data_IF_461411188573
#
_entry.id   IF_461411188573
#
_cell.length_a   1.000
_cell.length_b   1.000
_cell.length_c   1.000
_cell.angle_alpha   90.00
_cell.angle_beta   90.00
_cell.angle_gamma   90.00
#
_symmetry.space_group_name_H-M   'P 1'
#
loop_
_entity.id
_entity.type
_entity.pdbx_description
1 polymer ?
#
# COMPACT_ATOMS: atom_id res chain seq x y z
N UNK A 1 -6.03 -32.35 10.08
CA UNK A 1 -6.52 -31.70 11.15
C UNK A 1 -6.70 -29.70 11.07
N UNK A 2 -5.72 -29.32 9.84
CA UNK A 2 -5.72 -27.88 9.45
C UNK A 2 -7.06 -27.34 9.11
N UNK A 3 -7.60 -28.66 8.59
CA UNK A 3 -9.47 -27.85 8.21
C UNK A 3 -10.01 -27.84 9.34
N UNK A 4 -9.75 -28.52 10.38
CA UNK A 4 -10.89 -28.64 11.59
C UNK A 4 -10.49 -26.66 12.87
N UNK A 5 -8.74 -26.53 12.15
CA UNK A 5 -8.77 -25.49 13.14
C UNK A 5 -9.49 -24.26 12.43
N UNK A 6 -9.46 -24.02 10.80
CA UNK A 6 -9.73 -23.19 10.05
C UNK A 6 -11.22 -23.06 10.02
N UNK A 7 -11.98 -23.72 10.28
CA UNK A 7 -12.81 -24.02 10.14
C UNK A 7 -13.46 -23.11 11.71
N UNK A 8 -12.97 -23.54 13.26
CA UNK A 8 -13.01 -22.85 14.03
C UNK A 8 -12.92 -21.54 14.11
N UNK A 9 -11.74 -21.39 13.45
CA UNK A 9 -11.43 -19.58 13.55
C UNK A 9 -12.43 -19.08 12.80
N UNK A 10 -13.08 -19.55 11.39
CA UNK A 10 -13.98 -18.95 10.54
C UNK A 10 -15.15 -19.11 11.79
N UNK A 11 -15.44 -19.54 12.40
CA UNK A 11 -16.69 -19.70 13.49
C UNK A 11 -16.63 -18.48 14.22
N UNK A 12 -15.68 -18.75 14.73
CA UNK A 12 -15.53 -17.61 16.06
C UNK A 12 -15.03 -16.52 15.20
N UNK A 13 -14.48 -16.05 14.47
CA UNK A 13 -14.55 -14.51 13.84
C UNK A 13 -15.84 -14.74 13.22
N UNK A 14 -16.63 -15.24 12.50
CA UNK A 14 -18.30 -14.98 12.24
C UNK A 14 -19.04 -14.42 13.40
N UNK A 15 -19.13 -15.36 14.57
CA UNK A 15 -19.61 -14.99 15.39
C UNK A 15 -19.57 -13.63 16.11
N UNK A 16 -18.60 -13.48 16.03
CA UNK A 16 -17.75 -11.78 17.00
C UNK A 16 -18.21 -10.49 15.87
N UNK A 17 -17.95 -10.93 14.56
CA UNK A 17 -18.91 -9.67 13.72
C UNK A 17 -20.58 -9.48 13.61
N UNK A 18 -20.80 -10.82 13.74
CA UNK A 18 -22.27 -10.82 13.69
C UNK A 18 -22.76 -10.30 14.88
N UNK A 19 -22.47 -10.79 16.14
CA UNK A 19 -22.94 -9.92 17.29
C UNK A 19 -22.86 -8.74 17.34
N UNK A 20 -22.01 -7.82 16.66
CA UNK A 20 -21.60 -6.64 16.50
C UNK A 20 -22.64 -5.85 15.39
N UNK A 21 -22.88 -6.51 14.38
CA UNK A 21 -23.93 -5.92 13.54
C UNK A 21 -25.04 -5.79 13.38
N UNK A 22 -25.82 -7.35 14.23
CA UNK A 22 -26.80 -7.64 14.36
C UNK A 22 -28.11 -6.81 14.43
N UNK A 23 -28.13 -6.18 15.41
CA UNK A 23 -28.67 -4.41 15.42
C UNK A 23 -28.96 -3.51 14.48
N UNK A 24 -27.58 -3.69 13.56
CA UNK A 24 -27.56 -2.57 12.71
C UNK A 24 -28.78 -2.87 11.15
N UNK A 25 -29.34 -1.70 11.17
CA UNK A 25 -29.88 -1.75 9.81
C UNK A 25 -29.20 -1.21 8.81
N UNK A 26 -28.07 -0.32 8.97
CA UNK A 26 -27.14 0.50 7.98
C UNK A 26 -25.84 0.40 7.78
N UNK A 27 -25.34 0.53 6.88
CA UNK A 27 -23.44 0.78 7.05
C UNK A 27 -23.47 -1.06 7.74
N UNK A 28 -23.80 -2.21 7.49
CA UNK A 28 -23.65 -3.40 8.42
C UNK A 28 -22.03 -4.22 7.40
N UNK A 29 -21.76 -3.98 6.06
CA UNK A 29 -20.84 -4.05 5.39
C UNK A 29 -19.44 -3.57 5.71
N UNK A 30 -19.93 -2.33 6.23
CA UNK A 30 -18.81 -1.18 6.72
C UNK A 30 -18.00 -1.80 7.68
N UNK A 31 -19.31 -1.67 8.92
CA UNK A 31 -18.98 -2.25 10.05
C UNK A 31 -17.91 -3.76 10.09
N UNK A 32 -18.66 -4.57 9.43
CA UNK A 32 -18.00 -5.81 9.91
C UNK A 32 -16.23 -5.64 8.98
N UNK A 33 -16.10 -5.23 7.91
CA UNK A 33 -14.97 -4.66 7.39
C UNK A 33 -13.92 -4.15 8.93
N UNK A 34 -14.67 -3.03 9.63
CA UNK A 34 -13.77 -2.17 10.56
C UNK A 34 -13.65 -3.38 11.43
N UNK A 35 -14.43 -4.02 11.85
CA UNK A 35 -14.28 -5.37 13.03
C UNK A 35 -13.31 -6.02 12.40
N UNK A 36 -13.19 -6.43 11.22
CA UNK A 36 -12.28 -7.62 10.79
C UNK A 36 -10.69 -6.44 10.20
N UNK A 37 -10.82 -5.72 9.80
CA UNK A 37 -9.52 -5.01 9.88
C UNK A 37 -8.76 -4.37 11.17
N UNK A 38 -9.44 -4.77 11.87
CA UNK A 38 -8.77 -4.49 13.46
C UNK A 38 -9.05 -3.03 13.69
N UNK A 39 -9.65 -2.23 12.94
CA UNK A 39 -9.55 -0.70 13.07
C UNK A 39 -8.31 -0.02 12.58
N UNK A 40 -7.62 -0.95 11.66
CA UNK A 40 -6.58 -0.42 10.57
C UNK A 40 -6.98 0.53 9.31
N UNK A 41 -7.01 2.13 10.01
CA UNK A 41 -7.78 3.23 9.30
C UNK A 41 -7.66 2.91 7.56
N UNK A 42 -6.20 2.98 7.84
CA UNK A 42 -5.89 3.52 5.94
C UNK A 42 -6.04 1.81 5.24
N UNK A 43 -5.74 0.54 6.01
CA UNK A 43 -6.57 -0.47 4.93
C UNK A 43 -7.77 -0.57 4.62
N UNK A 44 -8.66 0.01 5.78
CA UNK A 44 -10.42 0.09 5.76
C UNK A 44 -10.66 1.29 4.56
N UNK A 45 -10.39 2.29 4.70
CA UNK A 45 -10.17 3.55 3.46
C UNK A 45 -10.12 2.80 2.32
N UNK A 46 -8.88 2.49 2.11
CA UNK A 46 -8.55 1.56 0.59
C UNK A 46 -9.77 1.10 0.67
N UNK A 47 -10.15 -0.09 1.28
CA UNK A 47 -10.95 -1.18 0.66
C UNK A 47 -12.30 -0.53 0.48
N UNK A 48 -12.89 0.33 1.51
CA UNK A 48 -14.25 0.98 1.00
C UNK A 48 -14.17 1.78 0.07
N UNK A 49 -12.54 2.24 -0.23
CA UNK A 49 -13.13 3.72 -1.46
C UNK A 49 -13.18 2.35 -2.57
N UNK A 50 -12.79 1.52 -2.79
CA UNK A 50 -12.45 0.54 -4.30
C UNK A 50 -13.53 -0.02 -4.73
N UNK A 51 -14.46 -0.63 -3.30
CA UNK A 51 -15.61 -1.05 -3.31
C UNK A 51 -16.98 -0.10 -3.31
N UNK A 52 -16.81 1.20 -3.32
CA UNK A 52 -17.58 1.76 -3.15
C UNK A 52 -18.56 2.15 -1.71
N UNK A 53 -18.18 0.69 -0.98
CA UNK A 53 -18.94 1.30 0.46
C UNK A 53 -18.63 2.16 1.26
N UNK A 54 -19.76 2.25 1.91
CA UNK A 54 -20.16 3.85 2.99
C UNK A 54 -20.51 3.62 4.41
N UNK A 55 -19.96 3.82 5.59
CA UNK A 55 -20.62 4.01 6.60
C UNK A 55 -22.42 3.91 6.39
N UNK A 56 -22.71 5.07 5.77
CA UNK A 56 -24.77 5.27 5.58
C UNK A 56 -25.43 4.26 4.35
N UNK A 57 -24.33 3.16 4.10
CA UNK A 57 -25.10 2.19 3.19
C UNK A 57 -26.38 1.67 3.57
N UNK A 58 -27.68 1.45 2.95
CA UNK A 58 -28.73 1.25 3.18
C UNK A 58 -28.18 -0.36 2.82
N UNK A 59 -29.39 -1.55 3.62
CA UNK A 59 -28.95 -3.09 4.13
C UNK A 59 -29.08 -3.46 2.47
N UNK A 60 -30.00 -2.80 1.49
CA UNK A 60 -30.10 -3.26 0.16
C UNK A 60 -29.06 -2.88 -0.57
N UNK A 61 -28.25 -1.92 0.02
CA UNK A 61 -27.13 -1.33 -1.18
C UNK A 61 -25.68 -2.75 -0.36
N UNK A 62 -25.40 -2.90 0.94
CA UNK A 62 -24.81 -3.92 1.67
C UNK A 62 -24.82 -4.86 0.72
N UNK A 63 -26.49 -5.36 0.45
CA UNK A 63 -26.68 -6.77 -0.02
C UNK A 63 -26.01 -6.82 -1.21
N UNK A 64 -26.36 -5.70 -2.49
CA UNK A 64 -25.73 -5.81 -3.80
C UNK A 64 -24.53 -6.03 -3.90
N UNK A 65 -23.07 -5.41 -3.16
CA UNK A 65 -22.74 -5.44 -3.20
C UNK A 65 -22.02 -6.52 -2.46
N UNK A 66 -22.47 -7.18 -1.79
CA UNK A 66 -21.82 -8.90 -1.25
C UNK A 66 -22.38 -9.74 -2.23
N UNK A 67 -23.41 -9.28 -2.96
CA UNK A 67 -23.75 -10.80 -3.83
C UNK A 67 -22.79 -10.20 -4.78
N UNK A 68 -22.43 -9.65 -5.39
CA UNK A 68 -20.92 -9.14 -6.23
C UNK A 68 -19.80 -9.92 -6.18
N UNK A 69 -19.34 -9.49 -4.68
CA UNK A 69 -18.23 -9.78 -4.56
C UNK A 69 -18.33 -11.57 -4.24
N UNK A 70 -19.57 -12.09 -4.09
CA UNK A 70 -20.18 -13.65 -4.00
C UNK A 70 -19.67 -14.41 -5.10
N UNK A 71 -20.78 -13.99 -6.04
CA UNK A 71 -20.79 -14.36 -7.99
C UNK A 71 -19.08 -14.18 -8.25
N UNK A 72 -18.14 -12.74 -8.10
CA UNK A 72 -17.16 -12.78 -8.70
C UNK A 72 -16.42 -14.16 -8.08
N UNK A 73 -16.60 -14.04 -6.52
CA UNK A 73 -15.46 -15.59 -5.61
C UNK A 73 -16.35 -16.46 -6.71
N UNK A 74 -17.22 -17.06 -6.75
CA UNK A 74 -17.68 -18.23 -7.52
C UNK A 74 -17.37 -18.31 -8.75
N UNK A 75 -16.83 -17.45 -9.92
CA UNK A 75 -16.58 -17.22 -10.84
C UNK A 75 -15.45 -17.67 -11.15
N UNK A 76 -14.16 -17.19 -10.28
CA UNK A 76 -13.20 -17.43 -9.75
C UNK A 76 -12.98 -19.20 -9.31
N UNK A 77 -13.46 -19.62 -8.48
CA UNK A 77 -13.26 -21.20 -7.92
C UNK A 77 -13.94 -21.88 -9.19
N UNK A 78 -14.71 -21.94 -10.11
CA UNK A 78 -15.68 -22.59 -10.67
C UNK A 78 -15.10 -22.71 -12.20
N UNK A 79 -14.62 -20.97 -12.32
CA UNK A 79 -13.95 -21.55 -14.25
C UNK A 79 -12.78 -21.26 -14.31
N UNK A 80 -11.75 -21.05 -12.74
CA UNK A 80 -10.39 -20.74 -13.18
C UNK A 80 -9.71 -21.91 -12.13
N UNK A 81 -10.47 -22.62 -12.11
CA UNK A 81 -9.90 -24.13 -11.07
C UNK A 81 -9.08 -24.13 -10.10
N UNK A 82 -8.93 -22.25 -9.63
CA UNK A 82 -7.82 -22.78 -8.55
C UNK A 82 -7.63 -23.63 -7.63
N UNK A 83 -6.46 -24.30 -7.20
CA UNK A 83 -6.41 -25.53 -6.33
C UNK A 83 -5.92 -24.88 -4.70
N UNK A 84 -7.54 -24.10 -4.24
CA UNK A 84 -7.83 -24.42 -2.99
C UNK A 84 -7.66 -24.93 -1.99
N UNK A 85 -7.01 -25.58 -1.81
CA UNK A 85 -6.99 -27.46 -1.09
C UNK A 85 -7.94 -28.05 -0.73
N UNK A 86 -8.19 -28.69 -0.04
CA UNK A 86 -9.30 -29.68 0.37
C UNK A 86 -10.45 -28.79 1.22
N UNK A 87 -10.51 -27.58 1.08
CA UNK A 87 -11.77 -26.47 1.32
C UNK A 87 -12.58 -27.14 0.47
N UNK A 88 -13.70 -27.55 0.59
CA UNK A 88 -15.03 -28.06 -0.41
C UNK A 88 -15.54 -26.46 -0.40
N UNK A 89 -15.12 -25.89 -1.04
CA UNK A 89 -16.10 -25.00 -1.58
C UNK A 89 -17.47 -25.28 -2.48
N UNK A 90 -17.56 -26.24 -2.56
CA UNK A 90 -18.78 -26.84 -3.28
C UNK A 90 -20.23 -26.37 -2.12
N UNK A 91 -19.85 -26.40 -1.23
CA UNK A 91 -20.21 -26.68 -0.08
C UNK A 91 -21.16 -25.24 0.42
N UNK A 92 -20.06 -24.19 0.06
CA UNK A 92 -20.23 -22.59 -0.02
C UNK A 92 -20.75 -22.23 -1.16
N UNK A 93 -20.80 -22.53 -2.06
CA UNK A 93 -21.39 -22.15 -3.57
C UNK A 93 -23.14 -22.78 -3.38
N UNK A 94 -23.06 -23.63 -3.17
CA UNK A 94 -24.18 -24.23 -3.01
C UNK A 94 -25.09 -23.81 -2.09
N UNK A 95 -25.08 -22.90 -0.83
CA UNK A 95 -24.99 -22.09 0.17
C UNK A 95 -26.05 -21.05 -0.77
N UNK A 96 -24.48 -20.16 -1.61
CA UNK A 96 -24.47 -19.49 -2.28
C UNK A 96 -25.63 -18.78 -3.77
N UNK A 97 -25.83 -20.42 -3.95
CA UNK A 97 -27.08 -20.44 -5.23
C UNK A 97 -28.67 -20.18 -4.92
N UNK A 98 -28.63 -20.39 -3.47
CA UNK A 98 -30.41 -19.71 -3.48
C UNK A 98 -30.73 -18.53 -3.09
N UNK A 99 -30.88 -17.82 -3.74
CA UNK A 99 -30.89 -16.22 -3.44
C UNK A 99 -32.29 -15.49 -3.75
N UNK A 100 -33.22 -16.42 -4.31
CA UNK A 100 -34.40 -15.59 -4.46
C UNK A 100 -35.41 -15.39 -3.72
N UNK A 101 -35.24 -15.91 -1.93
CA UNK A 101 -36.76 -15.81 -1.26
C UNK A 101 -35.21 -15.99 -0.05
N UNK A 102 -34.91 -14.84 0.65
CA UNK A 102 -34.24 -15.49 1.74
C UNK A 102 -34.41 -14.24 3.15
N UNK A 103 -34.43 -14.98 4.31
CA UNK A 103 -35.10 -14.17 5.34
C UNK A 103 -33.52 -12.62 5.58
N UNK A 104 -34.20 -11.56 6.40
CA UNK A 104 -33.40 -10.81 6.67
C UNK A 104 -32.17 -11.08 7.36
N UNK A 105 -32.04 -12.44 8.50
CA UNK A 105 -31.09 -13.22 8.76
C UNK A 105 -30.34 -13.69 7.72
N UNK A 106 -30.50 -14.27 6.97
CA UNK A 106 -29.57 -15.22 5.31
C UNK A 106 -28.89 -13.99 5.03
N UNK A 107 -29.88 -12.92 4.85
CA UNK A 107 -29.44 -11.78 3.95
C UNK A 107 -27.76 -11.19 4.75
N UNK A 108 -28.03 -10.68 6.14
CA UNK A 108 -26.83 -10.18 6.54
C UNK A 108 -25.76 -11.33 7.48
N UNK A 109 -26.09 -12.72 6.74
CA UNK A 109 -24.92 -13.44 6.82
C UNK A 109 -24.16 -13.63 5.82
N UNK A 110 -24.85 -13.26 4.29
CA UNK A 110 -24.04 -12.95 3.13
C UNK A 110 -23.64 -11.86 3.29
N UNK A 111 -23.86 -11.22 3.74
CA UNK A 111 -23.13 -9.61 3.65
C UNK A 111 -21.80 -9.82 4.74
N UNK A 112 -21.69 -10.73 6.25
CA UNK A 112 -20.56 -10.96 6.53
C UNK A 112 -19.85 -11.96 5.99
N UNK A 113 -20.55 -12.89 5.27
CA UNK A 113 -19.44 -13.62 4.80
C UNK A 113 -18.51 -12.56 4.08
N UNK A 114 -19.25 -11.95 2.78
CA UNK A 114 -18.68 -10.93 1.39
C UNK A 114 -17.26 -10.46 2.23
N UNK A 115 -17.83 -9.60 3.35
CA UNK A 115 -16.77 -9.15 4.25
C UNK A 115 -15.64 -9.83 4.76
N UNK A 116 -15.92 -11.48 5.14
CA UNK A 116 -14.98 -12.11 5.68
C UNK A 116 -13.49 -12.58 4.36
N UNK A 117 -14.56 -12.37 3.09
CA UNK A 117 -14.23 -13.20 1.91
C UNK A 117 -12.76 -11.52 1.63
N UNK A 118 -13.70 -10.19 1.55
CA UNK A 118 -13.43 -9.01 0.88
C UNK A 118 -11.74 -8.57 1.73
N UNK A 119 -11.99 -9.09 3.23
CA UNK A 119 -10.66 -8.79 4.19
C UNK A 119 -9.76 -9.73 4.22
N UNK A 120 -9.89 -11.32 3.85
CA UNK A 120 -9.04 -11.99 3.43
C UNK A 120 -8.37 -12.04 2.10
N UNK A 121 -9.47 -11.73 1.13
CA UNK A 121 -8.71 -11.33 -0.12
C UNK A 121 -7.72 -10.50 -0.12
N UNK A 122 -7.74 -9.41 0.33
CA UNK A 122 -7.26 -7.77 0.48
C UNK A 122 -5.82 -7.87 1.34
N UNK A 123 -6.22 -8.72 2.59
CA UNK A 123 -4.48 -9.30 3.59
C UNK A 123 -4.12 -9.79 2.71
N UNK A 124 -4.13 -10.91 1.76
CA UNK A 124 -3.54 -12.01 1.12
C UNK A 124 -2.87 -11.02 0.11
N UNK A 125 -3.53 -10.40 -0.86
CA UNK A 125 -2.84 -9.64 -1.99
C UNK A 125 -1.86 -7.95 -1.11
N UNK A 126 -2.21 -8.24 -0.03
CA UNK A 126 -0.82 -7.33 0.39
C UNK A 126 0.14 -7.96 0.93
N UNK A 127 0.03 -9.23 1.56
CA UNK A 127 0.98 -9.79 1.66
C UNK A 127 1.79 -10.33 0.79
N UNK A 128 1.16 -10.61 -0.81
CA UNK A 128 1.52 -11.15 -1.61
C UNK A 128 2.56 -9.85 -2.54
N UNK A 129 2.17 -8.31 -2.34
CA UNK A 129 2.45 -7.41 -2.67
C UNK A 129 4.02 -7.40 -1.92
N UNK A 130 3.65 -7.34 -0.77
CA UNK A 130 5.10 -7.36 -0.21
C UNK A 130 6.06 -8.64 0.33
N UNK A 131 5.57 -9.54 -0.32
CA UNK A 131 6.40 -11.10 -0.53
C UNK A 131 7.18 -10.64 -1.93
N UNK A 132 6.49 -10.00 -2.93
CA UNK A 132 7.21 -9.74 -4.21
C UNK A 132 8.35 -8.55 -4.17
N UNK A 133 8.35 -7.84 -3.34
CA UNK A 133 8.89 -6.94 -2.42
C UNK A 133 9.82 -7.12 -1.89
N UNK A 134 9.56 -8.29 -1.75
CA UNK A 134 10.81 -9.27 -0.44
C UNK A 134 11.73 -10.29 -1.57
N UNK A 135 11.34 -10.73 -2.47
CA UNK A 135 11.76 -12.09 -3.29
C UNK A 135 13.15 -11.08 -3.73
N UNK A 136 13.86 -10.13 -3.85
CA UNK A 136 15.48 -9.85 -3.81
C UNK A 136 15.35 -8.56 -2.27
N UNK A 137 16.40 -9.15 -1.52
CA UNK A 137 16.67 -8.37 -0.78
C UNK A 137 16.35 -6.55 -1.27
N UNK A 138 15.93 -5.60 -0.69
CA UNK A 138 15.93 -4.51 -1.27
C UNK A 138 17.02 -3.79 -1.84
N UNK A 139 17.56 -3.90 -2.53
CA UNK A 139 18.85 -3.85 -3.10
C UNK A 139 19.21 -2.17 -2.43
N UNK A 140 20.75 -1.98 -2.41
CA UNK A 140 21.10 -0.79 -2.58
C UNK A 140 20.81 0.03 -3.54
N UNK A 141 20.45 0.97 -2.79
CA UNK A 141 19.86 2.16 -4.06
C UNK A 141 20.27 3.49 -3.76
N UNK A 142 20.94 4.51 -4.96
CA UNK A 142 21.06 5.77 -4.92
C UNK A 142 19.68 6.47 -5.07
N UNK A 143 19.08 7.36 -4.50
CA UNK A 143 18.03 8.31 -4.71
C UNK A 143 18.88 9.75 -4.70
N UNK A 144 18.40 9.74 -6.24
CA UNK A 144 18.92 11.41 -6.87
C UNK A 144 17.98 12.51 -6.89
N UNK A 145 18.58 13.99 -6.00
CA UNK A 145 17.38 14.65 -6.19
C UNK A 145 17.80 16.27 -6.30
N UNK A 146 16.87 16.70 -7.19
CA UNK A 146 17.57 18.03 -7.56
C UNK A 146 16.64 19.01 -6.82
N UNK A 147 17.17 19.70 -5.68
CA UNK A 147 16.65 20.46 -4.10
C UNK A 147 17.19 21.85 -4.28
N UNK A 148 16.28 22.91 -3.79
CA UNK A 148 16.88 24.19 -3.27
C UNK A 148 18.13 23.84 -2.26
N UNK A 149 19.34 24.99 -2.71
CA UNK A 149 19.80 25.31 -1.56
C UNK A 149 19.38 25.41 -0.27
N UNK A 150 18.27 25.93 0.47
CA UNK A 150 17.91 25.80 1.62
C UNK A 150 17.41 24.82 2.24
N UNK A 151 17.05 23.64 1.45
CA UNK A 151 16.90 22.38 1.94
C UNK A 151 18.06 21.43 2.29
N UNK A 152 19.10 22.07 1.97
CA UNK A 152 20.65 21.20 2.20
C UNK A 152 21.70 21.80 2.87
N UNK A 153 21.01 23.47 2.96
CA UNK A 153 22.21 24.02 3.96
C UNK A 153 22.81 23.21 5.46
N UNK A 154 21.68 22.95 6.20
CA UNK A 154 22.05 22.23 7.31
C UNK A 154 22.43 20.79 7.55
N UNK A 155 22.25 20.18 5.85
CA UNK A 155 23.03 18.98 5.58
C UNK A 155 24.52 18.45 5.56
N UNK A 156 25.19 19.72 5.32
CA UNK A 156 26.73 20.40 5.64
C UNK A 156 27.28 19.41 6.60
N UNK A 157 27.05 19.01 7.95
CA UNK A 157 27.49 18.44 8.74
C UNK A 157 27.33 17.07 9.26
N UNK A 158 26.87 16.57 8.75
CA UNK A 158 26.77 14.85 8.35
C UNK A 158 25.87 14.24 7.17
N UNK A 159 26.81 13.50 6.61
CA UNK A 159 26.81 12.74 5.89
C UNK A 159 25.83 11.46 5.89
N UNK A 160 25.27 11.51 7.39
CA UNK A 160 24.10 10.30 7.77
C UNK A 160 22.85 10.54 7.78
N UNK A 161 21.84 10.19 6.63
CA UNK A 161 20.46 11.02 7.15
C UNK A 161 19.04 9.80 7.74
N UNK A 162 18.83 10.65 8.87
CA UNK A 162 17.87 9.41 9.50
C UNK A 162 16.20 9.55 8.35
N UNK A 163 15.63 8.76 8.27
CA UNK A 163 14.25 8.56 7.40
C UNK A 163 13.54 9.86 7.28
N UNK A 164 13.71 10.33 8.34
CA UNK A 164 13.04 12.02 8.45
C UNK A 164 13.46 13.02 7.37
N UNK A 165 15.02 12.88 7.66
CA UNK A 165 15.47 14.25 6.56
C UNK A 165 15.34 13.38 5.03
N UNK A 166 15.90 12.58 4.68
CA UNK A 166 15.28 11.77 3.94
C UNK A 166 13.88 12.36 3.58
N UNK A 167 13.18 11.77 3.91
CA UNK A 167 11.42 12.46 3.52
C UNK A 167 11.57 13.86 3.38
N UNK A 168 12.07 15.06 4.10
CA UNK A 168 11.89 16.48 3.75
C UNK A 168 12.58 16.68 2.78
N UNK A 169 14.01 16.01 1.95
CA UNK A 169 14.57 16.27 0.95
C UNK A 169 13.43 15.57 -0.20
N UNK A 170 12.93 14.32 -0.26
CA UNK A 170 11.78 14.36 -1.54
C UNK A 170 10.95 14.97 -1.35
N UNK A 171 10.21 15.44 -0.28
CA UNK A 171 9.12 16.58 -0.39
C UNK A 171 9.54 18.05 -0.72
N UNK A 172 11.44 18.34 -0.50
CA UNK A 172 11.80 19.67 -1.44
C UNK A 172 12.05 19.70 -2.69
N UNK A 173 12.00 18.50 -3.05
CA UNK A 173 13.05 18.47 -4.14
C UNK A 173 12.14 18.60 -5.79
N UNK A 174 12.82 19.56 -6.55
CA UNK A 174 12.00 19.85 -7.78
C UNK A 174 12.04 18.71 -9.07
N UNK A 175 12.93 18.02 -8.79
CA UNK A 175 13.23 16.87 -9.63
C UNK A 175 13.88 15.67 -8.95
N UNK A 176 13.23 14.65 -9.05
CA UNK A 176 13.66 12.90 -8.44
C UNK A 176 13.83 11.89 -9.47
N UNK A 177 14.93 10.91 -8.69
CA UNK A 177 15.31 9.60 -9.61
C UNK A 177 15.65 8.80 -8.81
N UNK A 178 14.91 7.60 -8.49
CA UNK A 178 15.55 6.81 -7.75
C UNK A 178 16.14 5.35 -8.70
N UNK A 179 17.26 4.98 -8.04
CA UNK A 179 18.03 3.75 -9.39
C UNK A 179 18.95 3.21 -8.60
N UNK A 180 19.35 2.04 -8.90
CA UNK A 180 20.53 1.07 -8.37
C UNK A 180 21.46 1.69 -8.06
N UNK A 181 22.25 1.22 -6.94
CA UNK A 181 23.46 1.83 -5.91
C UNK A 181 24.56 2.08 -6.97
N UNK A 182 24.47 0.89 -8.10
CA UNK A 182 25.24 0.44 -9.12
C UNK A 182 25.36 1.68 -10.20
N UNK A 183 24.55 1.77 -10.39
CA UNK A 183 24.17 2.73 -11.66
C UNK A 183 24.60 4.22 -11.60
N UNK A 184 25.34 4.63 -12.67
CA UNK A 184 26.18 5.97 -13.07
C UNK A 184 25.56 6.73 -12.72
N UNK A 185 24.62 8.07 -12.17
CA UNK A 185 24.10 9.34 -12.98
C UNK A 185 24.98 10.41 -13.66
N UNK A 186 25.38 10.18 -14.62
CA UNK A 186 26.41 11.71 -14.68
C UNK A 186 25.79 12.47 -14.82
N UNK A 187 26.34 13.75 -13.93
CA UNK A 187 25.61 15.05 -13.36
C UNK A 187 26.58 15.86 -13.04
N UNK A 188 26.41 17.25 -13.83
CA UNK A 188 27.41 18.06 -14.03
C UNK A 188 27.46 18.71 -12.79
N UNK A 189 28.36 19.26 -11.49
CA UNK A 189 27.74 19.31 -10.49
C UNK A 189 29.12 20.51 -9.90
N UNK A 190 29.19 21.35 -9.43
CA UNK A 190 30.15 22.12 -8.81
C UNK A 190 29.99 21.44 -7.14
N UNK A 191 31.30 20.69 -6.80
CA UNK A 191 30.85 20.68 -5.33
C UNK A 191 31.59 21.86 -4.25
N UNK A 192 32.17 22.95 -5.19
CA UNK A 192 33.19 24.04 -4.25
C UNK A 192 31.86 25.13 -3.71
N UNK A 193 30.70 25.16 -5.30
CA UNK A 193 30.06 26.53 -4.37
C UNK A 193 29.41 26.53 -3.19
N UNK A 194 29.11 27.36 -2.44
CA UNK A 194 28.76 27.78 -1.43
C UNK A 194 27.66 27.76 -1.28
N UNK A 195 27.01 26.74 -0.40
CA UNK A 195 25.75 26.86 -0.29
C UNK A 195 24.76 27.66 1.09
N UNK A 196 23.89 28.72 0.26
CA UNK A 196 23.97 29.95 1.14
C UNK A 196 22.38 29.37 0.84
N UNK A 197 21.70 29.98 2.73
CA UNK A 197 20.09 29.61 2.84
C UNK A 197 19.35 30.33 1.87
N UNK A 198 19.65 31.21 1.46
CA UNK A 198 18.96 32.09 0.82
C UNK A 198 19.18 32.44 -0.72
N UNK A 199 19.93 31.25 -1.26
CA UNK A 199 19.61 31.42 -2.58
C UNK A 199 19.15 30.26 -3.51
N UNK A 200 18.29 30.91 -4.71
CA UNK A 200 17.04 30.31 -5.87
C UNK A 200 18.22 29.50 -6.29
N UNK A 201 19.60 28.89 -6.35
CA UNK A 201 20.41 28.16 -6.54
C UNK A 201 19.53 26.38 -6.24
N UNK A 202 19.69 25.45 -7.24
CA UNK A 202 19.51 24.25 -7.43
C UNK A 202 20.65 23.54 -6.67
N UNK A 203 20.44 22.61 -6.55
CA UNK A 203 21.61 21.80 -5.77
C UNK A 203 21.08 20.24 -6.40
N UNK A 204 22.44 19.23 -6.56
CA UNK A 204 22.11 17.87 -6.63
C UNK A 204 22.45 17.65 -5.62
N UNK A 205 21.61 16.57 -4.80
CA UNK A 205 22.10 15.23 -3.65
C UNK A 205 21.99 14.35 -4.22
N UNK A 206 22.63 13.18 -4.18
CA UNK A 206 23.05 11.53 -4.27
C UNK A 206 22.98 11.05 -2.87
N UNK A 207 21.82 9.90 -2.53
CA UNK A 207 21.91 9.85 -1.13
C UNK A 207 21.80 8.25 -1.77
N UNK A 208 22.73 7.37 -1.08
CA UNK A 208 23.04 6.19 -0.48
C UNK A 208 21.92 5.59 -0.08
N UNK A 209 20.39 4.77 -0.26
CA UNK A 209 20.05 3.98 0.62
C UNK A 209 20.53 2.62 1.32
N UNK A 210 20.87 1.92 2.75
CA UNK A 210 20.47 0.47 2.83
C UNK A 210 19.65 -0.40 2.27
N UNK A 211 18.51 -0.10 2.25
CA UNK A 211 17.33 -0.77 1.77
C UNK A 211 16.33 -0.13 0.94
N UNK A 212 16.75 0.97 -0.13
CA UNK A 212 15.59 1.61 -0.91
C UNK A 212 15.29 0.86 -2.19
N UNK A 213 15.99 -0.42 -2.57
CA UNK A 213 14.91 -1.03 -3.93
C UNK A 213 13.62 -1.01 -3.99
N UNK A 214 12.99 -0.75 -2.79
CA UNK A 214 11.09 -0.82 -3.52
C UNK A 214 10.92 0.56 -3.65
N UNK A 215 11.66 1.94 -3.39
CA UNK A 215 11.52 2.75 -4.30
C UNK A 215 11.91 3.41 -5.31
N UNK A 216 12.76 2.54 -5.98
CA UNK A 216 13.06 2.07 -7.45
C UNK A 216 12.02 2.19 -8.60
N UNK A 217 12.22 2.80 -10.04
CA UNK A 217 11.06 3.18 -10.52
C UNK A 217 9.60 3.93 -10.09
N UNK A 218 9.44 4.57 -8.92
CA UNK A 218 8.11 5.16 -8.49
C UNK A 218 8.44 6.33 -9.03
N UNK A 219 7.41 7.20 -9.39
CA UNK A 219 7.46 8.16 -10.85
C UNK A 219 6.68 9.52 -9.54
N UNK A 220 6.11 8.76 -8.29
CA UNK A 220 5.62 10.34 -7.52
C UNK A 220 6.69 10.40 -6.43
N UNK A 221 7.14 11.22 -5.74
CA UNK A 221 7.42 11.44 -4.29
C UNK A 221 6.63 11.14 -3.37
N UNK A 222 4.82 11.26 -3.66
CA UNK A 222 4.08 10.20 -2.41
C UNK A 222 4.27 8.81 -2.69
N UNK A 223 4.26 8.41 -3.64
CA UNK A 223 4.81 6.83 -4.28
C UNK A 223 6.19 6.38 -3.41
N UNK A 224 7.11 7.24 -3.33
CA UNK A 224 8.98 6.95 -2.40
C UNK A 224 8.17 7.02 -1.35
N UNK A 225 8.03 7.99 -0.67
CA UNK A 225 7.60 8.35 1.02
C UNK A 225 6.85 6.97 1.29
N UNK A 226 5.94 6.88 0.69
CA UNK A 226 4.93 5.61 1.15
C UNK A 226 5.99 4.19 0.95
N UNK A 227 6.50 3.50 0.42
CA UNK A 227 7.34 2.38 0.04
C UNK A 227 8.62 3.38 0.55
N UNK A 228 9.18 3.68 1.05
CA UNK A 228 10.27 4.50 2.32
C UNK A 228 10.48 3.62 3.22
N UNK A 229 11.53 2.39 3.36
CA UNK A 229 11.73 1.49 4.92
C UNK A 229 11.52 2.37 5.70
N UNK A 230 10.59 2.45 7.15
CA UNK A 230 10.27 2.59 8.41
C UNK A 230 11.60 2.70 8.93
N UNK A 231 12.86 1.48 8.70
CA UNK A 231 14.33 1.99 9.49
C UNK A 231 15.85 2.45 8.49
N UNK A 232 15.19 2.94 7.17
CA UNK A 232 15.96 3.49 6.48
C UNK A 232 16.87 4.46 6.45
N UNK A 233 18.19 4.17 6.61
CA UNK A 233 19.34 5.02 6.97
C UNK A 233 20.02 5.44 5.61
N UNK A 234 20.51 6.62 5.10
CA UNK A 234 20.93 7.25 3.82
C UNK A 234 22.39 7.95 4.19
N UNK A 235 23.22 7.24 3.57
CA UNK A 235 24.34 8.24 2.90
C UNK A 235 24.65 9.15 1.85
N UNK A 236 25.03 10.73 2.17
CA UNK A 236 25.32 11.40 0.64
C UNK A 236 26.45 11.22 0.32
N UNK A 237 26.49 10.54 -0.73
CA UNK A 237 27.41 10.08 -1.62
C UNK A 237 27.89 11.71 -2.59
N UNK A 238 26.69 12.38 -3.40
CA UNK A 238 27.49 13.10 -4.06
C UNK A 238 26.33 14.59 -3.64
N UNK A 239 26.91 15.93 -3.49
CA UNK A 239 26.21 16.95 -2.77
C UNK A 239 26.92 18.36 -3.91
N UNK A 240 26.41 18.97 -4.93
CA UNK A 240 26.81 19.75 -5.33
C UNK A 240 26.07 20.99 -5.88
N UNK A 241 26.56 22.16 -6.64
CA UNK A 241 25.47 22.90 -7.04
C UNK A 241 25.79 22.31 -9.03
N UNK A 242 24.32 22.34 -9.22
CA UNK A 242 24.02 21.41 -10.71
C UNK A 242 24.21 22.60 -11.26
N UNK A 243 25.32 22.12 -12.53
CA UNK A 243 25.49 23.37 -13.28
C UNK A 243 24.82 23.55 -14.83
N UNK A 244 24.40 21.99 -15.03
CA UNK A 244 23.96 21.25 -16.05
C UNK A 244 22.13 21.06 -15.78
N UNK A 245 20.70 21.46 -15.87
CA UNK A 245 19.94 21.26 -15.47
C UNK A 245 19.13 19.89 -16.66
N UNK A 246 19.75 19.70 -17.96
CA UNK A 246 19.36 19.52 -18.68
C UNK A 246 19.25 18.08 -18.94
N UNK A 247 20.00 17.06 -17.78
CA UNK A 247 19.84 16.03 -17.61
C UNK A 247 19.12 15.61 -16.42
N UNK A 248 18.11 16.47 -15.86
CA UNK A 248 17.04 16.22 -15.12
C UNK A 248 15.32 15.96 -15.83
N UNK A 249 16.13 16.48 -17.45
CA UNK A 249 14.59 15.95 -18.35
C UNK A 249 14.34 14.33 -18.22
N UNK A 250 15.43 13.58 -17.60
CA UNK A 250 15.59 11.95 -17.33
C UNK A 250 15.31 11.80 -16.00
N UNK A 251 14.92 12.58 -15.02
CA UNK A 251 14.19 12.80 -13.95
C UNK A 251 12.29 13.33 -13.81
N UNK A 252 12.04 12.30 -13.00
CA UNK A 252 10.46 12.56 -12.65
C UNK A 252 10.59 14.04 -11.89
N UNK A 253 9.56 14.67 -12.57
CA UNK A 253 9.31 15.79 -12.25
C UNK A 253 8.27 15.95 -11.27
N UNK A 254 8.18 16.78 -10.02
CA UNK A 254 6.99 17.33 -9.30
C UNK A 254 6.02 18.18 -9.74
#
# INVERSE_FOLDING_TARGET
MANQELLKIYKETFQKVSLKVESKDKGVMYEALKILLNANKYDLDLLVSQFGIKESSCFDEDQEIANRILNDVKQIVYVERLPLGDLNLSSIATKLSNQINQSKEKKMELIIIAACLMAGIFTCLRYLEKEESSKLPPGRSSLCLAVPSSAIYKLVKDPHLERNEIEKLIDSATEFKCVKESEEVSVEIDPNEKISSDSQLKFYVRIDLENGGNIIGKETQYGMKRELPLNVKGTIRELGFLKDVSILRKFNRV
#
